data_IF_459653589364
#
_entry.id   IF_459653589364
#
_cell.length_a   1.000
_cell.length_b   1.000
_cell.length_c   1.000
_cell.angle_alpha   90.00
_cell.angle_beta   90.00
_cell.angle_gamma   90.00
#
_symmetry.space_group_name_H-M   'P 1'
#
loop_
_entity.id
_entity.type
_entity.pdbx_description
1 polymer ?
#
# COMPACT_ATOMS: atom_id res chain seq x y z
N UNK A 1 18.86 13.35 -5.37
CA UNK A 1 16.94 12.91 -5.02
C UNK A 1 16.65 13.56 -3.78
N UNK A 2 15.24 13.84 -3.35
CA UNK A 2 15.26 14.02 -1.88
C UNK A 2 15.34 12.52 -1.63
N UNK A 3 15.71 13.03 0.12
CA UNK A 3 15.35 11.82 1.06
C UNK A 3 14.59 11.47 1.74
N UNK A 4 13.76 9.92 1.37
CA UNK A 4 12.29 9.92 1.90
C UNK A 4 12.56 8.79 3.25
N UNK A 5 12.32 8.96 4.02
CA UNK A 5 12.15 7.54 5.21
C UNK A 5 10.87 7.34 4.95
N UNK A 6 10.53 6.33 4.86
CA UNK A 6 9.31 5.31 5.12
C UNK A 6 9.16 4.55 6.41
N UNK A 7 8.13 4.83 7.22
CA UNK A 7 7.79 4.02 8.39
C UNK A 7 6.70 2.47 7.71
N UNK A 8 6.93 1.75 7.76
CA UNK A 8 5.70 0.56 7.16
C UNK A 8 4.89 0.31 7.87
N UNK A 9 3.75 -0.61 7.32
CA UNK A 9 2.86 -0.88 8.80
C UNK A 9 1.85 -1.79 8.12
N UNK A 10 2.17 -2.95 8.60
CA UNK A 10 1.10 -4.24 8.10
C UNK A 10 2.08 -4.71 6.92
N UNK A 11 3.56 -4.78 7.18
CA UNK A 11 4.59 -5.14 6.16
C UNK A 11 4.30 -6.68 5.64
N UNK A 12 4.07 -7.48 6.45
CA UNK A 12 3.72 -8.81 5.88
C UNK A 12 5.01 -9.52 5.59
N UNK A 13 5.73 -9.62 4.47
CA UNK A 13 6.51 -10.29 4.03
C UNK A 13 7.28 -9.36 3.15
N UNK A 14 7.19 -8.16 3.47
CA UNK A 14 7.80 -6.65 3.15
C UNK A 14 8.15 -6.35 1.31
N UNK A 15 6.44 -7.53 0.78
CA UNK A 15 6.36 -6.97 -1.10
C UNK A 15 6.39 -5.27 -1.27
N UNK A 16 5.29 -4.78 -0.54
CA UNK A 16 4.98 -3.01 -0.39
C UNK A 16 6.42 -2.44 -0.18
N UNK A 17 7.20 -2.41 0.73
CA UNK A 17 8.01 -1.71 0.98
C UNK A 17 9.83 -2.35 0.17
N UNK A 18 9.65 -3.16 -0.30
CA UNK A 18 10.65 -3.64 -1.37
C UNK A 18 10.61 -2.64 -2.62
N UNK A 19 9.21 -2.63 -3.06
CA UNK A 19 8.96 -1.66 -4.76
C UNK A 19 9.24 -0.05 -4.01
N UNK A 20 8.71 0.26 -2.74
CA UNK A 20 9.12 1.82 -2.31
C UNK A 20 10.96 1.62 -2.18
N UNK A 21 11.77 0.67 -1.58
CA UNK A 21 13.09 0.92 -1.67
C UNK A 21 13.51 0.65 -2.86
N UNK A 22 13.35 -0.28 -4.02
CA UNK A 22 13.63 -0.09 -5.31
C UNK A 22 13.60 1.14 -6.46
N UNK A 23 12.96 2.04 -5.84
CA UNK A 23 12.71 3.14 -6.32
C UNK A 23 13.46 4.45 -5.83
N UNK A 24 14.14 4.36 -4.50
CA UNK A 24 15.32 5.13 -3.68
C UNK A 24 14.58 5.54 -2.48
N UNK A 25 13.64 4.98 -2.12
CA UNK A 25 13.17 5.45 -0.57
C UNK A 25 13.81 4.94 0.38
N UNK A 26 13.98 4.73 1.70
CA UNK A 26 14.46 4.32 3.00
C UNK A 26 13.66 3.46 3.72
N UNK A 27 13.01 2.53 4.02
CA UNK A 27 12.38 1.81 4.96
C UNK A 27 12.68 2.13 6.10
N UNK A 28 12.78 2.72 7.68
CA UNK A 28 13.41 2.31 8.65
C UNK A 28 12.91 1.92 9.30
N UNK A 29 11.76 2.03 9.80
CA UNK A 29 11.03 1.43 10.85
C UNK A 29 9.77 0.10 9.90
N UNK A 30 9.36 -0.97 10.78
CA UNK A 30 8.47 -1.73 10.01
C UNK A 30 8.04 -2.55 11.68
N UNK A 31 6.67 -2.95 11.05
CA UNK A 31 5.38 -2.90 12.14
C UNK A 31 4.68 -3.98 11.43
N UNK A 32 4.98 -5.58 11.78
CA UNK A 32 3.86 -6.64 11.16
C UNK A 32 3.72 -7.07 12.74
N UNK A 33 2.30 -7.64 13.17
CA UNK A 33 2.30 -8.32 14.25
C UNK A 33 2.19 -10.39 14.03
N UNK A 34 2.42 -10.29 12.92
CA UNK A 34 2.71 -11.95 12.74
C UNK A 34 3.88 -12.64 12.68
N UNK A 35 4.55 -13.18 13.57
CA UNK A 35 5.37 -13.27 13.60
C UNK A 35 6.73 -14.10 12.46
N UNK A 36 5.64 -15.18 11.63
CA UNK A 36 6.03 -15.94 10.44
C UNK A 36 6.44 -14.93 9.58
N UNK A 37 5.47 -13.72 9.01
CA UNK A 37 5.70 -12.87 8.25
C UNK A 37 6.88 -11.77 8.35
N UNK A 38 7.16 -11.66 9.48
CA UNK A 38 8.23 -10.79 10.32
C UNK A 38 9.22 -11.91 10.11
N UNK A 39 9.55 -12.97 10.02
CA UNK A 39 10.67 -14.08 10.01
C UNK A 39 10.91 -13.75 8.46
N UNK A 40 9.93 -14.17 7.67
CA UNK A 40 9.71 -14.11 6.23
C UNK A 40 11.21 -12.92 5.85
N UNK A 41 10.07 -11.96 6.38
CA UNK A 41 10.52 -10.35 6.27
C UNK A 41 11.95 -9.90 6.60
N UNK A 42 12.67 -10.71 7.09
CA UNK A 42 13.99 -10.37 7.78
C UNK A 42 14.55 -11.68 7.05
N UNK A 43 14.23 -12.39 6.90
CA UNK A 43 15.23 -13.53 5.66
C UNK A 43 15.07 -12.67 4.44
N UNK A 44 14.26 -12.26 3.82
CA UNK A 44 14.26 -11.68 2.37
C UNK A 44 15.14 -10.34 2.15
N UNK A 45 15.02 -9.60 3.48
CA UNK A 45 16.26 -8.65 3.85
C UNK A 45 17.64 -9.03 3.61
N UNK A 46 17.90 -10.02 4.19
CA UNK A 46 19.20 -10.49 4.24
C UNK A 46 19.83 -11.50 3.17
N UNK A 47 18.56 -12.23 2.31
CA UNK A 47 18.98 -12.11 1.29
C UNK A 47 19.47 -11.59 0.00
N UNK A 48 18.20 -10.78 0.17
CA UNK A 48 18.60 -9.30 -0.77
C UNK A 48 19.61 -8.32 -0.67
N UNK A 49 20.94 -8.96 0.90
CA UNK A 49 21.42 -7.67 1.12
C UNK A 49 21.00 -6.29 1.35
N UNK A 50 19.61 -6.27 1.77
CA UNK A 50 19.00 -4.74 1.56
C UNK A 50 19.32 -4.19 3.20
N UNK A 51 20.15 -3.56 3.66
CA UNK A 51 20.24 -2.67 5.35
C UNK A 51 18.96 -3.02 5.98
N UNK A 52 19.12 -3.70 7.46
CA UNK A 52 18.14 -3.49 8.39
C UNK A 52 17.51 -2.35 8.78
N UNK A 53 16.36 -1.84 8.77
CA UNK A 53 15.69 -0.56 9.41
C UNK A 53 16.55 0.32 10.02
N UNK A 54 17.04 0.84 10.08
CA UNK A 54 17.28 2.34 11.55
C UNK A 54 16.96 2.16 12.59
N UNK A 55 15.72 2.47 13.03
CA UNK A 55 14.47 2.18 13.67
C UNK A 55 14.16 0.70 14.07
N UNK A 56 14.33 -0.29 13.56
CA UNK A 56 14.36 -1.76 13.49
C UNK A 56 12.82 -2.71 13.32
N UNK A 57 12.53 -3.46 14.17
CA UNK A 57 11.78 -4.18 13.83
C UNK A 57 10.02 -3.83 14.91
N UNK A 58 8.66 -3.41 15.17
CA UNK A 58 8.05 -4.17 15.96
C UNK A 58 7.17 -5.26 15.66
N UNK A 59 7.34 -6.06 16.48
CA UNK A 59 6.11 -7.19 16.59
C UNK A 59 5.09 -7.08 17.84
N UNK A 60 4.11 -6.38 16.86
CA UNK A 60 2.90 -5.59 17.96
C UNK A 60 1.75 -5.41 16.76
N UNK A 61 0.94 -5.36 17.44
CA UNK A 61 -0.47 -4.89 17.24
C UNK A 61 -0.64 -3.19 16.99
N UNK A 62 -0.93 -2.61 15.24
CA UNK A 62 -0.78 -1.54 15.75
C UNK A 62 -1.22 -0.42 16.48
N UNK A 63 -2.28 -0.88 17.08
CA UNK A 63 -3.26 0.07 18.23
C UNK A 63 -2.21 -0.04 19.14
N UNK A 64 -1.20 -0.79 19.73
CA UNK A 64 -0.04 -0.27 20.55
C UNK A 64 0.49 1.10 20.21
N UNK A 65 0.73 1.39 19.10
CA UNK A 65 1.48 2.62 18.37
C UNK A 65 0.40 3.37 18.22
N UNK A 66 -0.73 3.93 18.87
CA UNK A 66 -1.46 5.02 19.01
C UNK A 66 -1.88 5.14 20.13
N UNK A 67 -1.35 4.22 21.40
CA UNK A 67 -1.74 4.40 22.32
C UNK A 67 -0.75 4.03 23.48
N UNK A 68 -0.24 4.86 24.38
CA UNK A 68 0.37 4.81 25.70
C UNK A 68 2.39 4.88 25.00
N UNK A 69 2.76 3.87 25.94
CA UNK A 69 4.48 4.40 25.49
C UNK A 69 4.81 4.38 24.43
N UNK A 70 4.36 3.08 23.53
CA UNK A 70 4.63 2.94 22.17
C UNK A 70 4.17 3.49 21.33
N UNK A 71 3.21 4.59 21.23
CA UNK A 71 3.00 5.78 20.98
C UNK A 71 4.03 7.35 21.20
N UNK A 72 4.46 7.24 22.75
CA UNK A 72 5.36 8.41 22.30
C UNK A 72 6.82 8.06 21.99
N UNK A 73 7.52 6.65 22.18
CA UNK A 73 8.12 6.06 21.08
C UNK A 73 8.19 6.29 19.93
N UNK A 74 7.09 5.80 18.85
CA UNK A 74 6.87 6.39 17.60
C UNK A 74 7.37 7.84 17.13
N UNK A 75 6.50 8.73 18.07
CA UNK A 75 6.12 10.49 17.77
C UNK A 75 8.43 10.26 17.91
N UNK A 76 8.87 10.38 18.62
CA UNK A 76 10.10 10.20 18.88
C UNK A 76 11.22 10.11 17.66
N UNK A 77 11.03 8.67 17.25
CA UNK A 77 11.14 8.68 16.11
C UNK A 77 10.92 9.05 14.61
N UNK A 78 9.56 9.60 14.58
CA UNK A 78 9.86 10.14 13.92
C UNK A 78 9.92 11.75 13.46
N UNK A 79 10.34 12.45 14.71
CA UNK A 79 11.14 13.12 15.02
C UNK A 79 12.76 13.02 14.77
N UNK A 80 13.02 12.02 14.99
CA UNK A 80 14.45 11.85 14.64
C UNK A 80 14.83 11.80 13.07
N UNK A 81 13.97 10.79 12.38
CA UNK A 81 13.73 10.76 11.21
C UNK A 81 13.91 11.98 10.26
N UNK A 82 13.45 12.95 10.68
CA UNK A 82 12.39 14.21 10.11
C UNK A 82 13.61 15.11 10.14
N UNK A 83 14.73 15.17 11.18
CA UNK A 83 16.41 15.39 11.43
C UNK A 83 17.35 15.38 9.99
N UNK A 84 17.37 14.05 9.09
CA UNK A 84 17.84 13.54 8.03
C UNK A 84 17.72 12.92 7.38
N UNK A 85 16.02 13.50 6.97
CA UNK A 85 15.19 13.11 5.95
C UNK A 85 14.21 14.27 5.34
N UNK A 86 13.94 14.86 4.12
CA UNK A 86 13.36 15.49 3.48
C UNK A 86 11.37 15.55 3.81
N UNK A 87 11.43 14.09 3.48
CA UNK A 87 9.92 13.55 4.09
C UNK A 87 9.48 12.61 4.53
N UNK A 88 8.57 12.27 5.13
CA UNK A 88 8.29 10.91 6.29
C UNK A 88 7.29 10.38 5.52
N UNK A 89 7.45 9.53 5.15
CA UNK A 89 6.04 8.63 4.34
C UNK A 89 5.68 7.37 5.63
N UNK A 90 4.21 7.10 5.28
CA UNK A 90 3.48 6.11 5.86
C UNK A 90 3.31 5.22 5.09
N UNK A 91 3.21 3.51 4.96
CA UNK A 91 3.06 2.64 4.13
C UNK A 91 1.96 1.70 4.86
N UNK A 92 1.46 1.35 4.13
CA UNK A 92 0.42 0.17 4.85
C UNK A 92 -0.92 -0.37 4.18
N UNK A 93 -0.98 -2.20 3.95
CA UNK A 93 -1.95 -2.70 3.78
C UNK A 93 -2.75 -3.74 4.46
N UNK A 94 -3.43 -2.55 5.73
CA UNK A 94 -4.00 -3.26 6.58
C UNK A 94 -4.78 -4.55 6.49
N UNK A 95 -4.79 -5.85 7.13
CA UNK A 95 -5.58 -6.87 6.42
C UNK A 95 -6.70 -6.96 6.25
N UNK A 96 -7.17 -7.53 5.35
CA UNK A 96 -9.12 -7.58 4.91
C UNK A 96 -9.44 -8.85 4.77
N UNK A 97 -10.03 -9.78 5.50
CA UNK A 97 -10.39 -10.68 5.13
C UNK A 97 -11.89 -10.79 5.79
N UNK A 98 -12.40 -9.64 6.49
CA UNK A 98 -13.97 -9.10 6.12
C UNK A 98 -14.45 -8.61 5.25
N UNK A 99 -13.66 -8.23 4.22
CA UNK A 99 -14.02 -7.19 3.28
C UNK A 99 -13.68 -8.22 1.61
N UNK A 100 -12.64 -9.26 2.20
CA UNK A 100 -13.14 -10.00 0.48
C UNK A 100 -13.95 -10.74 0.37
N UNK A 101 -13.84 -11.28 -0.90
CA UNK A 101 -15.30 -12.08 -1.54
C UNK A 101 -15.48 -13.54 -1.00
N UNK A 102 -14.24 -14.02 -0.64
CA UNK A 102 -14.01 -15.37 0.25
C UNK A 102 -14.31 -15.13 1.44
N UNK A 103 -14.02 -14.20 2.26
CA UNK A 103 -13.37 -14.14 3.76
C UNK A 103 -15.49 -13.98 4.40
N UNK A 104 -15.20 -13.93 6.15
CA UNK A 104 -16.36 -13.79 7.13
C UNK A 104 -17.45 -12.56 6.45
N UNK A 105 -17.19 -11.72 5.73
CA UNK A 105 -17.78 -10.92 5.46
C UNK A 105 -18.78 -9.68 6.32
N UNK A 106 -17.52 -9.44 7.61
CA UNK A 106 -18.22 -9.01 8.31
C UNK A 106 -18.00 -7.20 8.54
N UNK A 107 -17.39 -6.51 7.59
CA UNK A 107 -16.94 -5.51 7.31
C UNK A 107 -16.47 -4.54 8.72
N UNK A 108 -17.24 -3.11 8.54
CA UNK A 108 -16.98 -2.60 9.79
C UNK A 108 -16.66 -3.15 11.03
N UNK A 109 -17.28 -4.04 11.53
CA UNK A 109 -17.31 -5.24 13.15
C UNK A 109 -16.51 -5.79 13.01
N UNK A 110 -16.41 -6.07 11.74
CA UNK A 110 -14.94 -7.03 12.01
C UNK A 110 -13.75 -6.84 12.85
N UNK A 111 -12.76 -7.90 12.84
CA UNK A 111 -11.22 -7.54 13.87
C UNK A 111 -10.48 -6.16 12.75
N UNK A 112 -10.59 -7.12 11.66
CA UNK A 112 -9.89 -6.35 10.54
C UNK A 112 -10.46 -4.91 9.82
N UNK A 113 -12.03 -4.66 9.98
CA UNK A 113 -12.37 -3.42 9.70
C UNK A 113 -11.47 -1.84 10.87
N UNK A 114 -11.50 -3.10 12.35
CA UNK A 114 -10.62 -2.21 13.13
C UNK A 114 -9.21 -1.93 13.04
N UNK A 115 -8.62 -2.55 12.32
CA UNK A 115 -7.12 -2.53 12.11
C UNK A 115 -6.82 -1.42 11.06
N UNK A 116 -7.98 -1.34 10.03
CA UNK A 116 -7.90 -0.21 8.76
C UNK A 116 -8.38 1.22 9.64
N UNK A 117 -9.21 1.01 10.21
CA UNK A 117 -9.54 2.56 11.15
C UNK A 117 -8.56 3.20 12.34
N UNK A 118 -7.68 2.13 12.88
CA UNK A 118 -6.18 1.97 13.45
C UNK A 118 -5.31 2.82 12.74
N UNK A 119 -5.15 2.32 12.03
CA UNK A 119 -4.24 2.89 10.33
C UNK A 119 -4.71 4.37 9.94
N UNK A 120 -5.83 4.72 9.72
CA UNK A 120 -6.13 5.93 9.44
C UNK A 120 -6.46 6.73 10.66
N UNK A 121 -6.27 6.57 11.63
CA UNK A 121 -5.92 7.24 13.48
C UNK A 121 -5.32 7.39 13.22
N UNK A 122 -3.54 6.66 13.42
CA UNK A 122 -2.40 6.20 13.03
C UNK A 122 -2.05 7.58 12.28
N UNK A 123 -2.15 7.36 11.35
CA UNK A 123 -1.84 8.61 10.06
C UNK A 123 -2.31 9.84 10.62
N UNK A 124 -3.88 10.00 11.67
CA UNK A 124 -3.89 11.46 11.89
C UNK A 124 -3.35 11.72 12.85
N UNK A 125 -3.11 11.05 13.43
CA UNK A 125 -1.94 11.63 14.79
C UNK A 125 -0.74 11.65 14.95
N UNK A 126 -0.30 10.79 13.40
CA UNK A 126 1.25 11.35 13.69
C UNK A 126 1.71 12.06 12.38
N UNK A 127 0.80 12.34 11.68
CA UNK A 127 0.79 13.69 10.46
C UNK A 127 1.88 13.40 9.33
N UNK A 128 2.16 12.55 9.12
CA UNK A 128 3.36 12.01 8.04
C UNK A 128 3.35 12.60 6.92
N UNK A 129 3.98 13.31 6.06
CA UNK A 129 3.93 14.33 4.86
C UNK A 129 3.12 13.47 3.64
N UNK A 130 2.69 12.30 3.91
CA UNK A 130 1.90 11.37 2.79
C UNK A 130 2.10 10.44 3.33
N UNK A 131 0.81 9.62 3.38
CA UNK A 131 0.83 8.11 2.96
C UNK A 131 0.19 7.01 2.01
N UNK A 132 0.55 5.74 2.41
CA UNK A 132 -0.18 5.35 0.82
C UNK A 132 -1.09 3.93 1.87
N UNK A 133 -2.20 4.07 1.95
CA UNK A 133 -3.13 3.11 1.93
C UNK A 133 -3.67 1.88 0.81
N UNK A 134 -2.79 0.63 1.18
CA UNK A 134 -3.70 -0.35 0.00
C UNK A 134 -4.68 -1.13 0.88
N UNK A 135 -5.58 -1.74 -0.46
CA UNK A 135 -6.65 -2.69 0.85
C UNK A 135 -6.92 -3.59 -0.66
N UNK A 136 -8.09 -4.28 -0.34
CA UNK A 136 -7.93 -5.61 -1.46
C UNK A 136 -9.52 -4.43 -2.47
N UNK A 137 -10.02 -5.20 -3.54
CA UNK A 137 -10.98 -4.49 -4.39
C UNK A 137 -12.63 -4.30 -3.49
N UNK A 138 -12.59 -5.72 -2.62
CA UNK A 138 -13.82 -5.62 -1.61
C UNK A 138 -14.19 -3.96 -0.97
N UNK A 139 -13.07 -3.57 -0.48
CA UNK A 139 -13.47 -2.80 0.50
C UNK A 139 -13.85 -1.33 -0.27
N UNK A 140 -13.56 -1.21 -1.94
CA UNK A 140 -14.28 -0.02 -3.03
C UNK A 140 -15.40 -0.83 -3.58
N UNK A 141 -15.64 -1.68 -3.86
CA UNK A 141 -17.26 -2.24 -4.48
C UNK A 141 -18.03 -2.35 -4.11
N UNK A 142 -17.82 -2.90 -2.87
CA UNK A 142 -19.11 -3.41 -2.15
C UNK A 142 -19.76 -2.45 -1.65
N UNK A 143 -21.24 -2.02 -1.68
CA UNK A 143 -21.84 -0.82 -0.63
C UNK A 143 -22.25 -0.44 0.26
N UNK A 144 -21.53 -1.87 1.26
CA UNK A 144 -21.49 -2.03 3.05
C UNK A 144 -20.12 -1.28 3.44
N UNK A 145 -19.35 -1.40 2.54
CA UNK A 145 -17.90 -1.52 3.04
C UNK A 145 -17.33 -0.09 2.04
N UNK A 146 -18.26 0.48 1.14
CA UNK A 146 -17.63 1.80 0.52
C UNK A 146 -18.43 2.70 1.76
N UNK A 147 -19.16 3.40 2.37
CA UNK A 147 -19.75 3.73 3.27
C UNK A 147 -18.65 4.07 3.93
N UNK A 148 -18.30 2.69 4.59
CA UNK A 148 -16.58 2.99 6.03
C UNK A 148 -15.55 3.60 4.91
N UNK A 149 -15.20 3.21 4.20
CA UNK A 149 -14.22 4.00 3.19
C UNK A 149 -14.06 5.59 3.42
N UNK A 150 -15.28 5.60 2.44
CA UNK A 150 -16.03 7.19 2.31
C UNK A 150 -15.58 7.74 3.94
N UNK A 151 -16.14 7.10 4.90
CA UNK A 151 -15.64 7.79 6.34
C UNK A 151 -14.23 7.69 6.76
N UNK A 152 -13.46 7.25 6.19
CA UNK A 152 -12.10 6.89 6.60
C UNK A 152 -11.55 8.33 5.43
N UNK A 153 -11.67 8.33 4.40
CA UNK A 153 -11.60 9.77 3.69
C UNK A 153 -11.46 10.78 4.08
N UNK A 154 -13.07 11.04 4.96
CA UNK A 154 -13.78 11.75 5.45
C UNK A 154 -12.56 12.85 6.79
N UNK A 155 -12.09 11.69 7.27
CA UNK A 155 -10.93 11.66 8.40
C UNK A 155 -10.03 12.21 8.12
N UNK A 156 -9.82 11.58 7.14
CA UNK A 156 -8.50 11.95 6.19
C UNK A 156 -8.44 13.54 5.62
N UNK A 157 -9.27 13.92 5.01
CA UNK A 157 -9.53 15.54 4.67
C UNK A 157 -9.85 16.67 5.82
N UNK A 158 -10.26 15.82 7.05
CA UNK A 158 -10.17 16.62 8.30
C UNK A 158 -9.28 16.78 8.82
N UNK A 159 -8.29 15.39 9.18
CA UNK A 159 -6.93 15.44 9.43
C UNK A 159 -5.88 16.72 8.33
N UNK A 160 -6.16 17.21 6.97
CA UNK A 160 -5.11 17.99 6.53
C UNK A 160 -4.72 17.36 5.61
N UNK A 161 -5.46 16.20 5.06
CA UNK A 161 -4.27 15.20 3.86
C UNK A 161 -5.32 15.60 2.31
N UNK A 162 -5.25 15.70 1.19
CA UNK A 162 -5.57 15.49 0.03
C UNK A 162 -5.26 14.20 -0.21
N UNK A 163 -6.41 13.50 -1.07
CA UNK A 163 -5.91 12.38 -1.29
C UNK A 163 -6.21 12.42 -2.90
N UNK A 164 -5.24 11.03 -3.27
CA UNK A 164 -5.66 10.47 -4.61
C UNK A 164 -6.47 9.06 -4.23
N UNK A 165 -7.18 8.37 -5.60
CA UNK A 165 -7.38 7.18 -5.28
C UNK A 165 -7.21 6.23 -6.54
N UNK A 166 -6.95 5.28 -6.49
CA UNK A 166 -7.20 4.20 -7.91
C UNK A 166 -7.57 2.93 -7.33
N UNK A 167 -8.64 2.10 -8.16
CA UNK A 167 -8.40 0.93 -8.38
C UNK A 167 -7.18 0.34 -9.38
N UNK A 168 -6.40 -0.26 -9.00
CA UNK A 168 -5.64 -0.72 -10.13
C UNK A 168 -5.67 -2.55 -10.46
N UNK A 169 -5.10 -3.30 -10.95
CA UNK A 169 -4.82 -4.43 -11.01
C UNK A 169 -3.20 -4.74 -11.54
N UNK A 170 -2.70 -5.56 -10.65
CA UNK A 170 -1.35 -5.65 -10.88
C UNK A 170 -0.56 -5.90 -12.14
N UNK A 171 -1.54 -6.67 -13.41
CA UNK A 171 -1.48 -6.65 -14.75
C UNK A 171 -1.16 -5.80 -15.59
N UNK A 172 -2.09 -4.34 -15.24
CA UNK A 172 -1.84 -3.52 -16.00
C UNK A 172 -0.26 -2.82 -16.25
N UNK A 173 0.28 -3.30 -14.88
CA UNK A 173 1.93 -2.79 -14.42
C UNK A 173 3.04 -4.03 -14.91
N UNK A 174 2.29 -4.77 -16.02
CA UNK A 174 3.35 -5.85 -16.40
C UNK A 174 3.49 -6.77 -15.24
N UNK A 175 2.70 -7.50 -14.14
CA UNK A 175 2.70 -8.75 -13.41
C UNK A 175 2.44 -9.91 -14.03
N UNK A 176 2.67 -10.53 -14.21
CA UNK A 176 1.70 -11.97 -14.68
C UNK A 176 0.33 -12.70 -13.58
N UNK A 177 -0.37 -11.72 -13.18
CA UNK A 177 -1.07 -11.91 -11.66
C UNK A 177 -2.51 -11.06 -12.30
N UNK A 178 -3.61 -11.58 -12.04
CA UNK A 178 -4.82 -11.20 -11.62
C UNK A 178 -5.09 -10.64 -10.02
N UNK A 179 -4.51 -9.24 -10.00
CA UNK A 179 -4.76 -8.90 -8.44
C UNK A 179 -5.08 -7.79 -7.95
N UNK A 180 -6.33 -7.30 -8.32
CA UNK A 180 -7.04 -5.78 -7.73
C UNK A 180 -6.93 -5.32 -6.46
N UNK A 181 -6.43 -4.30 -6.68
CA UNK A 181 -6.39 -3.56 -5.21
C UNK A 181 -6.28 -2.25 -5.51
N UNK A 182 -7.39 -1.59 -4.10
CA UNK A 182 -7.81 -0.36 -4.16
C UNK A 182 -6.32 0.53 -3.10
N UNK A 183 -5.58 1.23 -4.18
CA UNK A 183 -4.90 1.86 -3.56
C UNK A 183 -5.19 3.71 -3.26
N UNK A 184 -4.71 3.95 -2.16
CA UNK A 184 -5.49 4.93 -1.66
C UNK A 184 -4.02 5.98 -1.32
N UNK A 185 -3.74 7.04 -1.92
CA UNK A 185 -2.45 8.28 -1.35
C UNK A 185 -2.86 9.19 -1.17
N UNK A 186 -2.11 9.75 0.39
CA UNK A 186 -2.61 11.33 0.46
C UNK A 186 -1.18 11.99 0.69
N UNK A 187 -1.13 13.40 0.79
CA UNK A 187 -0.35 14.22 0.62
C UNK A 187 -0.77 15.04 2.08
N UNK A 188 -0.09 15.79 2.88
CA UNK A 188 -0.58 17.10 3.77
C UNK A 188 -0.90 17.62 2.85
N UNK A 189 -1.90 18.87 3.01
CA UNK A 189 -2.44 20.05 2.26
C UNK A 189 -1.37 21.12 2.15
N UNK A 190 -0.57 21.52 3.37
CA UNK A 190 0.60 22.57 3.40
C UNK A 190 1.96 21.97 2.38
N UNK A 191 2.57 20.64 2.11
CA UNK A 191 3.53 20.45 1.33
C UNK A 191 3.01 20.61 -0.07
N UNK A 192 1.54 20.45 -0.29
CA UNK A 192 1.36 20.80 -1.92
C UNK A 192 1.51 22.12 -1.96
N UNK A 193 1.10 23.25 -1.03
CA UNK A 193 0.81 24.16 -1.25
C UNK A 193 2.25 25.02 -1.39
N UNK A 194 3.44 24.78 -0.30
CA UNK A 194 4.59 24.77 -0.32
C UNK A 194 5.22 24.74 -1.90
N UNK A 195 5.04 24.02 -2.63
CA UNK A 195 5.44 23.65 -4.14
C UNK A 195 4.83 24.09 -5.22
N UNK A 196 3.86 25.31 -4.63
CA UNK A 196 3.21 26.39 -5.92
C UNK A 196 1.79 25.81 -6.55
N UNK A 197 1.43 24.74 -6.03
CA UNK A 197 0.12 23.82 -6.61
C UNK A 197 -0.81 24.61 -5.78
N UNK A 198 -1.79 25.64 -6.38
CA UNK A 198 -2.91 25.60 -6.63
C UNK A 198 -3.74 24.65 -6.30
N UNK A 199 -4.07 24.25 -5.14
CA UNK A 199 -5.51 23.23 -4.85
C UNK A 199 -6.83 24.18 -4.53
N UNK A 200 -7.14 24.30 -5.68
CA UNK A 200 -9.09 24.51 -5.58
C UNK A 200 -9.04 23.77 -4.54
N UNK A 201 -10.37 23.90 -3.46
CA UNK A 201 -11.32 23.35 -2.71
C UNK A 201 -11.67 21.92 -3.13
N UNK A 202 -10.98 21.13 -4.35
CA UNK A 202 -11.11 19.90 -4.65
C UNK A 202 -10.38 18.87 -3.37
N UNK A 203 -11.02 18.15 -2.73
CA UNK A 203 -10.20 17.25 -2.18
C UNK A 203 -9.34 16.04 -2.66
N UNK A 204 -9.21 16.17 -3.85
CA UNK A 204 -8.91 14.89 -5.09
C UNK A 204 -7.60 15.64 -5.63
N UNK A 205 -6.49 14.93 -5.45
CA UNK A 205 -5.33 15.46 -6.57
C UNK A 205 -5.39 15.37 -7.80
N UNK A 206 -5.40 16.25 -8.35
CA UNK A 206 -5.48 16.09 -9.81
C UNK A 206 -4.84 15.38 -10.86
N UNK A 207 -5.42 15.01 -11.76
CA UNK A 207 -4.41 13.51 -12.58
C UNK A 207 -2.93 14.31 -13.21
N UNK A 208 -2.98 15.56 -13.29
CA UNK A 208 -1.53 16.09 -13.77
C UNK A 208 -0.66 16.34 -12.79
N UNK A 209 -0.99 16.56 -11.23
CA UNK A 209 -0.15 16.38 -10.26
C UNK A 209 -0.03 14.97 -9.71
N UNK A 210 -0.62 14.13 -9.95
CA UNK A 210 -0.28 12.46 -9.69
C UNK A 210 -1.03 11.57 -10.92
N UNK A 211 -0.19 11.56 -11.84
CA UNK A 211 -0.03 11.06 -13.02
C UNK A 211 -0.44 9.32 -13.18
N UNK A 212 -1.87 8.64 -12.66
CA UNK A 212 -2.03 7.18 -12.44
C UNK A 212 -1.72 6.97 -14.00
N UNK A 213 -2.19 6.83 -14.99
CA UNK A 213 -1.98 6.75 -16.43
C UNK A 213 -0.42 6.56 -16.50
N UNK A 214 -0.10 7.53 -16.27
CA UNK A 214 2.14 7.70 -16.61
C UNK A 214 2.46 5.86 -16.95
N UNK A 215 2.07 4.94 -16.12
CA UNK A 215 3.07 3.77 -15.81
C UNK A 215 1.83 2.93 -15.87
N UNK A 216 0.98 3.01 -16.85
CA UNK A 216 0.37 1.70 -16.91
C UNK A 216 0.66 1.11 -18.10
N UNK A 217 1.17 0.11 -18.38
CA UNK A 217 1.92 -0.60 -19.62
C UNK A 217 0.34 -1.57 -20.75
N UNK A 218 -0.63 -1.84 -19.69
CA UNK A 218 -1.22 -2.66 -20.09
C UNK A 218 -2.91 -2.06 -19.64
N UNK A 219 -3.58 -1.22 -20.34
CA UNK A 219 -4.88 -1.02 -20.36
C UNK A 219 -6.13 -1.90 -19.97
N UNK A 220 -6.48 -1.64 -19.06
CA UNK A 220 -7.43 -2.97 -18.41
C UNK A 220 -8.57 -3.33 -19.56
N UNK A 221 -8.89 -2.65 -20.33
CA UNK A 221 -9.52 -2.90 -21.57
C UNK A 221 -9.24 -3.27 -22.48
N UNK A 222 -7.74 -3.70 -22.88
CA UNK A 222 -6.59 -4.43 -23.53
C UNK A 222 -6.52 -5.41 -23.05
N UNK A 223 -6.39 -5.72 -21.54
CA UNK A 223 -5.76 -6.84 -20.96
C UNK A 223 -6.87 -8.03 -20.75
N UNK A 224 -8.19 -7.63 -19.86
CA UNK A 224 -9.56 -8.62 -20.10
C UNK A 224 -9.10 -9.10 -21.44
N UNK A 225 -9.20 -8.62 -22.42
CA UNK A 225 -9.40 -9.20 -24.01
C UNK A 225 -8.16 -9.95 -24.46
N UNK A 226 -7.08 -10.24 -23.96
CA UNK A 226 -6.27 -11.41 -24.64
C UNK A 226 -6.87 -12.97 -24.31
N UNK A 227 -6.41 -13.45 -24.91
CA UNK A 227 -6.39 -14.97 -25.30
C UNK A 227 -6.22 -15.45 -23.61
N UNK A 228 -6.23 -15.74 -22.62
CA UNK A 228 -5.98 -16.23 -21.44
C UNK A 228 -6.03 -17.31 -21.75
N UNK A 229 -5.53 -18.54 -21.24
CA UNK A 229 -6.19 -20.02 -21.52
C UNK A 229 -6.63 -20.13 -20.32
N UNK A 230 -8.03 -21.07 -20.67
CA UNK A 230 -9.00 -21.78 -19.81
C UNK A 230 -8.81 -22.76 -18.88
N UNK A 231 -8.21 -22.81 -17.78
CA UNK A 231 -8.09 -23.64 -16.95
C UNK A 231 -7.48 -25.07 -17.60
N UNK A 232 -6.43 -25.57 -17.01
CA UNK A 232 -6.41 -26.97 -16.60
C UNK A 232 -5.64 -27.38 -18.06
N UNK A 233 -4.62 -26.43 -18.43
CA UNK A 233 -3.26 -26.68 -19.77
C UNK A 233 -2.22 -26.85 -18.86
N UNK A 234 -2.20 -27.29 -17.59
CA UNK A 234 -0.78 -28.10 -16.89
C UNK A 234 -1.17 -28.81 -17.39
N UNK A 235 -0.31 -29.60 -18.19
CA UNK A 235 -0.07 -31.22 -18.19
C UNK A 235 1.76 -31.26 -18.05
N UNK A 236 1.96 -31.99 -17.35
CA UNK A 236 2.70 -32.52 -15.99
C UNK A 236 3.99 -32.93 -17.66
N UNK A 237 4.95 -32.32 -17.49
CA UNK A 237 6.15 -32.46 -18.82
C UNK A 237 5.90 -31.88 -20.14
N UNK A 238 4.86 -31.18 -20.17
CA UNK A 238 4.70 -29.81 -21.48
C UNK A 238 5.74 -28.80 -21.61
N UNK A 239 6.51 -28.67 -22.78
CA UNK A 239 6.97 -27.44 -23.00
C UNK A 239 5.55 -26.43 -23.07
N UNK A 240 5.38 -25.70 -21.69
CA UNK A 240 4.84 -24.48 -22.53
C UNK A 240 5.07 -23.13 -23.07
N UNK A 241 4.85 -23.67 -24.42
CA UNK A 241 4.99 -22.17 -24.82
C UNK A 241 4.01 -20.73 -24.58
N UNK A 242 4.46 -19.67 -24.55
CA UNK A 242 4.13 -18.23 -24.38
C UNK A 242 2.72 -18.69 -25.39
N UNK A 243 1.39 -18.13 -24.99
CA UNK A 243 -0.03 -18.40 -25.70
C UNK A 243 0.27 -16.98 -26.76
N UNK A 244 -0.32 -17.57 -27.76
CA UNK A 244 -0.05 -16.54 -29.19
C UNK A 244 -1.18 -15.77 -28.32
N UNK A 245 -0.95 -13.99 -29.02
CA UNK A 245 -1.46 -13.00 -28.33
C UNK A 245 -1.24 -12.65 -27.09
N UNK A 246 -0.60 -13.31 -26.07
CA UNK A 246 -0.39 -12.63 -24.61
C UNK A 246 0.89 -12.25 -24.88
N UNK A 247 1.66 -10.66 -24.25
CA UNK A 247 2.58 -10.69 -24.36
C UNK A 247 3.71 -11.43 -23.01
N UNK A 248 4.68 -11.83 -23.62
CA UNK A 248 5.42 -13.10 -23.05
C UNK A 248 5.86 -12.11 -21.43
N UNK A 249 6.13 -10.82 -21.38
CA UNK A 249 6.22 -10.19 -19.81
C UNK A 249 5.14 -10.64 -18.72
N UNK A 250 3.58 -10.94 -19.52
CA UNK A 250 2.71 -11.56 -18.74
C UNK A 250 2.40 -12.93 -18.38
N UNK A 251 3.33 -13.61 -18.49
CA UNK A 251 4.08 -14.82 -18.45
C UNK A 251 4.69 -15.68 -17.76
N UNK A 252 4.70 -16.19 -16.50
CA UNK A 252 5.54 -17.12 -16.09
C UNK A 252 6.86 -17.87 -16.10
N UNK A 253 7.74 -16.99 -16.89
CA UNK A 253 8.97 -18.36 -17.25
C UNK A 253 9.00 -19.23 -15.96
N UNK A 254 9.08 -20.97 -15.96
CA UNK A 254 9.12 -21.56 -15.55
C UNK A 254 10.44 -22.21 -15.83
#
# INVERSE_FOLDING_TARGET
>A
MPKIKIFSFFSGCGFLDLGFENTGFEVVFVNENFPPFMTGYRYARQLLKIPEPEYGYLEDDLVSLSEGNEKRNLQELIKDAAINSDFIGFIGGPPCPDFSVGGKNRGRNGENGKLSDAYIKLICQQQPDFFVFENVKGLWSTRKHREFYEEMKRRLYRCGYIITERLINAIEYGVPQDRSRIILIGFRCNLLKDKGFEINYSKVIPEHIFPWNKYVLYPQNQVFYYPWPQTNTFVENSEINCPEGIPQELTVEY
#
